data_IF_780231206681
#
_entry.id   IF_780231206681
#
_cell.length_a   1.000
_cell.length_b   1.000
_cell.length_c   1.000
_cell.angle_alpha   90.00
_cell.angle_beta   90.00
_cell.angle_gamma   90.00
#
_symmetry.space_group_name_H-M   'P 1'
#
loop_
_entity.id
_entity.type
_entity.pdbx_description
1 polymer ?
#
# COMPACT_ATOMS: atom_id res chain seq x y z
N UNK A 1 -71.09 1.62 8.47
CA UNK A 1 -70.21 2.77 8.88
C UNK A 1 -69.56 2.77 8.24
N UNK A 2 -68.82 3.89 8.20
CA UNK A 2 -67.64 4.27 7.37
C UNK A 2 -66.60 4.26 8.41
N UNK A 3 -64.62 3.71 8.41
CA UNK A 3 -63.68 4.18 9.47
C UNK A 3 -62.52 2.99 8.95
N UNK A 4 -61.69 3.14 7.62
CA UNK A 4 -60.72 3.89 7.60
C UNK A 4 -60.00 4.75 8.18
N UNK A 5 -58.81 4.12 8.69
CA UNK A 5 -57.50 4.24 9.47
C UNK A 5 -56.34 3.66 8.71
N UNK A 6 -55.97 4.79 7.10
CA UNK A 6 -54.60 5.67 7.39
C UNK A 6 -53.54 5.02 7.70
N UNK A 7 -52.61 4.39 6.68
CA UNK A 7 -51.23 5.32 6.62
C UNK A 7 -50.26 5.45 7.99
N UNK A 8 -49.18 4.69 8.26
CA UNK A 8 -48.01 5.12 8.97
C UNK A 8 -47.13 4.99 7.93
N UNK A 9 -46.49 5.58 7.11
CA UNK A 9 -45.27 5.43 5.95
C UNK A 9 -44.28 6.40 7.18
N UNK A 10 -43.14 5.65 7.00
CA UNK A 10 -41.76 6.09 7.70
C UNK A 10 -41.16 5.18 7.84
N UNK A 11 -40.35 4.64 5.90
CA UNK A 11 -39.31 5.73 5.99
C UNK A 11 -38.45 5.76 6.67
N UNK A 12 -37.76 4.45 7.27
CA UNK A 12 -36.30 4.51 7.94
C UNK A 12 -35.21 3.53 6.93
N UNK A 13 -35.35 3.91 6.01
CA UNK A 13 -34.01 2.79 4.92
C UNK A 13 -33.82 3.84 3.90
N UNK A 14 -32.73 4.02 3.57
CA UNK A 14 -31.96 5.16 2.64
C UNK A 14 -31.15 6.31 3.44
N UNK A 15 -30.38 6.60 4.20
CA UNK A 15 -29.30 7.38 4.91
C UNK A 15 -27.98 6.94 4.84
N UNK A 16 -27.44 5.18 5.10
CA UNK A 16 -26.65 4.72 4.34
C UNK A 16 -26.26 3.67 3.12
N UNK A 17 -26.92 4.84 1.78
CA UNK A 17 -26.84 3.91 0.54
C UNK A 17 -25.38 4.66 -0.13
N UNK A 18 -25.92 5.79 -0.08
CA UNK A 18 -25.03 6.90 -0.93
C UNK A 18 -23.19 7.14 -0.60
N UNK A 19 -23.21 6.32 0.73
CA UNK A 19 -21.78 6.72 0.96
C UNK A 19 -20.22 5.66 0.59
N UNK A 20 -21.49 4.41 0.15
CA UNK A 20 -20.51 3.29 0.37
C UNK A 20 -20.02 3.05 -1.19
N UNK A 21 -20.50 3.65 -1.96
CA UNK A 21 -20.00 3.27 -3.42
C UNK A 21 -18.84 4.45 -3.74
N UNK A 22 -18.94 5.81 -3.20
CA UNK A 22 -17.72 6.74 -3.55
C UNK A 22 -16.42 6.72 -2.46
N UNK A 23 -16.36 6.06 -1.52
CA UNK A 23 -15.60 5.37 -0.56
C UNK A 23 -14.58 4.52 -1.13
N UNK A 24 -15.09 3.55 -2.12
CA UNK A 24 -14.39 1.77 -2.58
C UNK A 24 -13.69 2.61 -4.16
N UNK A 25 -14.38 3.74 -4.29
CA UNK A 25 -13.54 3.78 -6.02
C UNK A 25 -12.35 4.99 -5.55
N UNK A 26 -12.50 5.69 -4.81
CA UNK A 26 -11.06 6.51 -4.04
C UNK A 26 -10.36 5.38 -3.34
N UNK A 27 -10.44 4.48 -2.44
CA UNK A 27 -9.49 3.54 -1.92
C UNK A 27 -8.62 3.17 -2.62
N UNK A 28 -9.41 2.23 -4.27
CA UNK A 28 -9.30 1.92 -5.08
C UNK A 28 -8.12 2.47 -5.85
N UNK A 29 -8.10 3.62 -5.89
CA UNK A 29 -7.18 4.73 -7.20
C UNK A 29 -5.97 4.80 -5.67
N UNK A 30 -6.06 4.80 -4.59
CA UNK A 30 -4.85 4.99 -3.58
C UNK A 30 -4.38 4.18 -3.69
N UNK A 31 -4.62 2.90 -3.94
CA UNK A 31 -3.97 1.67 -3.84
C UNK A 31 -3.22 1.38 -5.18
N UNK A 32 -4.14 1.85 -6.32
CA UNK A 32 -3.39 1.82 -7.60
C UNK A 32 -2.19 2.47 -7.48
N UNK A 33 -2.35 4.07 -7.16
CA UNK A 33 -1.36 5.13 -6.89
C UNK A 33 -0.14 4.21 -6.27
N UNK A 34 -0.28 3.86 -5.27
CA UNK A 34 0.52 3.09 -4.07
C UNK A 34 1.25 1.55 -4.58
N UNK A 35 0.22 1.25 -5.21
CA UNK A 35 1.42 0.10 -6.10
C UNK A 35 2.22 0.72 -6.79
N UNK A 36 1.90 1.67 -8.38
CA UNK A 36 2.41 2.31 -8.94
C UNK A 36 4.35 3.11 -8.16
N UNK A 37 3.76 3.54 -7.15
CA UNK A 37 5.04 3.90 -5.94
C UNK A 37 5.87 3.00 -5.62
N UNK A 38 5.32 1.40 -5.05
CA UNK A 38 6.19 0.66 -4.59
C UNK A 38 7.26 -0.30 -6.14
N UNK A 39 6.44 -0.03 -7.35
CA UNK A 39 6.97 -0.92 -8.09
C UNK A 39 8.49 0.15 -8.68
N UNK A 40 7.84 1.69 -8.65
CA UNK A 40 8.90 2.49 -9.30
C UNK A 40 9.89 2.50 -7.91
N UNK A 41 9.48 2.57 -7.09
CA UNK A 41 11.00 2.29 -5.64
C UNK A 41 11.51 1.44 -5.72
N UNK A 42 10.69 0.10 -5.91
CA UNK A 42 11.38 -1.35 -6.42
C UNK A 42 12.88 -0.95 -7.49
N UNK A 43 11.88 -0.83 -8.88
CA UNK A 43 12.89 -0.33 -10.01
C UNK A 43 14.28 0.03 -9.63
N UNK A 44 13.84 1.61 -8.33
CA UNK A 44 15.14 2.16 -8.41
C UNK A 44 15.93 1.55 -7.30
N UNK A 45 15.56 0.44 -6.74
CA UNK A 45 16.49 -0.38 -5.43
C UNK A 45 17.37 -1.10 -6.42
N UNK A 46 16.30 -2.06 -7.07
CA UNK A 46 16.80 -2.85 -8.33
C UNK A 46 18.11 -2.61 -9.05
N UNK A 47 17.82 -1.32 -10.00
CA UNK A 47 18.81 -0.72 -10.70
C UNK A 47 19.60 -0.74 -9.74
N UNK A 48 20.09 -0.23 -8.92
CA UNK A 48 21.76 -0.21 -8.15
C UNK A 48 21.78 1.03 -7.87
N UNK A 49 20.76 2.10 -8.59
CA UNK A 49 21.02 3.97 -8.39
C UNK A 49 21.17 3.62 -6.89
N UNK A 50 20.52 3.06 -6.13
CA UNK A 50 20.66 3.68 -4.49
C UNK A 50 21.82 3.21 -4.14
N UNK A 51 22.96 2.97 -4.84
CA UNK A 51 24.02 1.71 -4.36
C UNK A 51 25.28 3.36 -4.30
N UNK A 52 24.98 4.33 -5.25
CA UNK A 52 25.65 5.28 -5.64
C UNK A 52 25.91 6.48 -4.02
N UNK A 53 25.03 6.42 -3.14
CA UNK A 53 24.24 6.79 -2.31
C UNK A 53 26.03 6.27 -0.85
N UNK A 54 25.81 5.06 -1.05
CA UNK A 54 27.41 4.23 -0.25
C UNK A 54 28.64 4.88 -0.12
N UNK A 55 29.06 4.97 0.63
CA UNK A 55 30.47 5.62 0.77
C UNK A 55 31.73 4.97 0.07
N UNK A 56 32.22 5.35 -0.74
CA UNK A 56 33.15 4.34 -1.91
C UNK A 56 34.60 3.74 -0.54
N UNK A 57 34.19 4.58 0.68
CA UNK A 57 35.63 3.86 1.35
C UNK A 57 35.68 2.15 1.78
N UNK A 58 34.44 1.26 1.13
CA UNK A 58 34.76 -0.02 1.68
C UNK A 58 33.61 -0.93 0.45
N UNK A 59 34.40 -1.26 -0.59
CA UNK A 59 34.25 -1.96 -1.42
C UNK A 59 33.14 -3.79 -1.25
N UNK A 60 33.96 -4.15 -0.21
CA UNK A 60 33.42 -5.13 0.45
C UNK A 60 31.76 -5.01 0.92
N UNK A 61 31.85 -3.48 1.62
CA UNK A 61 30.30 -3.01 2.21
C UNK A 61 29.44 -2.95 1.19
N UNK A 62 30.02 -2.10 0.27
CA UNK A 62 28.88 -1.92 -0.90
C UNK A 62 28.23 -2.70 -1.90
N UNK A 63 28.73 -4.22 -1.74
CA UNK A 63 28.18 -5.54 -2.47
C UNK A 63 27.30 -5.99 -1.57
N UNK A 64 27.55 -5.82 0.07
CA UNK A 64 26.44 -6.48 1.02
C UNK A 64 25.74 -5.30 0.81
N UNK A 65 25.69 -4.25 0.91
CA UNK A 65 24.20 -3.32 0.58
C UNK A 65 23.73 -3.18 -1.08
N UNK A 66 24.16 -3.53 -1.43
CA UNK A 66 24.13 -3.94 -3.07
C UNK A 66 22.66 -4.87 -3.19
N UNK A 67 23.43 -6.20 -2.19
CA UNK A 67 22.53 -6.91 -2.45
C UNK A 67 21.06 -7.27 -1.41
N UNK A 68 21.51 -6.49 -0.12
CA UNK A 68 20.17 -5.87 0.58
C UNK A 68 19.10 -5.00 0.07
N UNK A 69 19.60 -4.02 -1.03
CA UNK A 69 18.70 -2.89 -1.74
C UNK A 69 17.94 -3.91 -2.89
N UNK A 70 18.91 -5.45 -3.51
CA UNK A 70 18.34 -6.04 -4.33
C UNK A 70 17.12 -6.58 -3.08
N UNK A 71 17.00 -7.48 -2.54
CA UNK A 71 16.45 -8.30 -1.64
C UNK A 71 15.34 -7.18 -1.34
N UNK A 72 15.41 -5.98 -0.76
CA UNK A 72 14.07 -5.11 -0.48
C UNK A 72 13.43 -4.51 -1.73
N UNK A 73 14.15 -4.88 -3.12
CA UNK A 73 13.26 -4.62 -3.76
C UNK A 73 12.45 -5.74 -4.22
N UNK A 74 12.75 -6.61 -4.24
CA UNK A 74 12.25 -7.96 -4.90
C UNK A 74 10.99 -8.00 -3.19
N UNK A 75 11.39 -7.56 -2.10
CA UNK A 75 10.22 -7.61 -1.11
C UNK A 75 9.22 -6.32 -1.98
N UNK A 76 9.51 -5.75 -1.96
CA UNK A 76 8.39 -3.97 -2.58
C UNK A 76 7.94 -4.75 -4.07
N UNK A 77 8.49 -5.39 -4.63
CA UNK A 77 7.50 -5.82 -6.09
C UNK A 77 6.09 -6.93 -5.39
N UNK A 78 6.52 -7.69 -4.32
CA UNK A 78 5.69 -8.86 -3.82
C UNK A 78 4.64 -7.88 -2.87
N UNK A 79 4.59 -7.06 -2.66
CA UNK A 79 3.79 -6.01 -1.90
C UNK A 79 3.16 -5.10 -2.71
N UNK A 80 3.50 -4.22 -4.16
CA UNK A 80 3.02 -3.93 -4.73
C UNK A 80 1.92 -4.89 -5.83
N UNK A 81 2.36 -6.33 -5.62
CA UNK A 81 0.94 -7.38 -6.48
C UNK A 81 0.31 -7.80 -5.34
N UNK A 82 0.20 -7.62 -4.05
CA UNK A 82 -0.73 -7.92 -3.01
C UNK A 82 -1.32 -6.43 -3.26
N UNK A 83 -1.14 -5.37 -3.33
CA UNK A 83 -1.56 -4.00 -3.43
C UNK A 83 -2.86 -4.26 -4.72
N UNK A 84 -2.17 -4.12 -5.80
CA UNK A 84 -3.10 -4.72 -6.83
C UNK A 84 -4.15 -5.71 -6.54
N UNK A 85 -3.59 -7.07 -6.05
CA UNK A 85 -4.82 -8.10 -5.27
C UNK A 85 -5.82 -7.38 -4.99
N UNK A 86 -5.17 -6.33 -3.71
CA UNK A 86 -6.38 -5.62 -3.10
C UNK A 86 -7.65 -5.02 -3.86
N UNK A 87 -7.29 -4.33 -4.88
CA UNK A 87 -7.89 -3.83 -5.94
C UNK A 87 -9.54 -4.58 -5.93
N UNK A 88 -9.17 -5.88 -5.69
CA UNK A 88 -10.14 -6.97 -6.38
C UNK A 88 -11.12 -7.08 -5.09
N UNK A 89 -9.90 -7.38 -4.33
CA UNK A 89 -10.27 -8.05 -2.94
C UNK A 89 -11.28 -6.69 -1.74
N UNK A 90 -12.25 -6.49 -1.64
CA UNK A 90 -12.90 -5.41 -0.54
C UNK A 90 -12.37 -5.55 0.74
N UNK A 91 -11.71 -6.24 1.21
CA UNK A 91 -10.83 -6.70 2.30
C UNK A 91 -10.26 -5.57 2.82
N UNK A 92 -11.11 -4.28 3.81
CA UNK A 92 -10.42 -3.64 4.52
C UNK A 92 -8.75 -3.78 5.23
N UNK A 93 -9.09 -5.02 6.09
CA UNK A 93 -8.58 -5.55 7.04
C UNK A 93 -6.86 -5.78 6.26
N UNK A 94 -7.12 -6.52 5.08
CA UNK A 94 -5.94 -6.77 4.12
C UNK A 94 -5.37 -5.49 3.61
N UNK A 95 -6.02 -4.30 3.70
CA UNK A 95 -5.71 -3.04 3.10
C UNK A 95 -4.81 -2.51 4.47
N UNK A 96 -5.47 -2.60 5.43
CA UNK A 96 -4.34 -2.17 6.94
C UNK A 96 -3.32 -2.86 6.78
N UNK A 97 -3.12 -4.20 6.83
CA UNK A 97 -2.13 -5.11 6.72
C UNK A 97 -0.69 -5.00 5.69
N UNK A 98 -1.36 -4.49 4.69
CA UNK A 98 -0.58 -4.69 3.26
C UNK A 98 0.70 -3.02 3.98
N UNK A 99 -0.47 -1.54 4.07
CA UNK A 99 0.01 -0.89 4.32
C UNK A 99 1.07 -0.58 5.63
N UNK A 100 0.75 -1.45 6.93
CA UNK A 100 1.50 -1.65 7.88
C UNK A 100 2.57 -2.67 7.31
N UNK A 101 2.77 -3.66 6.54
CA UNK A 101 3.46 -4.17 6.19
C UNK A 101 4.71 -3.31 5.06
N UNK A 102 4.19 -2.54 4.20
CA UNK A 102 4.90 -1.52 3.77
C UNK A 102 5.58 -0.38 4.69
N UNK A 103 4.91 0.51 5.47
CA UNK A 103 5.33 1.38 6.34
C UNK A 103 6.55 0.87 7.22
N UNK A 104 6.43 -0.64 7.83
CA UNK A 104 7.51 -1.56 8.55
C UNK A 104 9.04 -1.90 7.38
N UNK A 105 8.53 -2.22 6.76
CA UNK A 105 9.53 -2.37 5.48
C UNK A 105 10.48 -1.17 4.84
N UNK A 106 9.95 0.17 4.79
CA UNK A 106 10.68 1.24 4.73
C UNK A 106 11.23 1.82 6.01
N UNK A 107 10.95 1.61 6.87
CA UNK A 107 11.37 1.86 8.56
C UNK A 107 12.76 0.62 8.48
N UNK A 108 12.66 -0.53 8.34
CA UNK A 108 13.81 -1.17 8.52
C UNK A 108 14.92 -0.78 7.75
N UNK A 109 14.08 -0.75 6.16
CA UNK A 109 14.83 -0.30 4.96
C UNK A 109 16.16 1.35 5.63
N UNK A 110 15.79 2.15 6.30
CA UNK A 110 15.82 3.92 6.55
C UNK A 110 16.91 3.25 7.29
N UNK A 111 16.22 2.84 8.49
CA UNK A 111 17.48 1.91 9.81
C UNK A 111 19.29 1.25 9.07
N UNK A 112 18.74 0.43 7.98
CA UNK A 112 19.74 -0.21 7.21
C UNK A 112 20.87 0.92 6.84
N UNK A 113 20.04 1.32 6.11
CA UNK A 113 20.40 2.94 5.16
C UNK A 113 21.42 3.81 6.16
N UNK A 114 20.61 4.15 7.08
CA UNK A 114 21.77 4.61 8.19
C UNK A 114 22.67 4.10 9.04
N UNK A 115 22.55 2.81 9.15
CA UNK A 115 24.06 2.10 9.09
C UNK A 115 25.05 2.21 8.63
N UNK A 116 24.69 2.16 6.86
CA UNK A 116 25.81 1.98 5.94
C UNK A 116 26.37 3.53 5.77
N UNK A 117 25.88 4.49 6.25
CA UNK A 117 26.27 6.05 5.58
C UNK A 117 27.28 6.51 6.88
#
# INVERSE_FOLDING_TARGET
LFTNTKYYRTKKTTHCSWQKGKTSMLLKILFGIFAVLLFFMSFFLISGKATVFTSIAHIEKKKIAQKLFFSFGVLFILLAFASITLIFYHSIWLSFSVLGMASFSILIFIFILSSFM
#
